data_IF_609725665674
#
_entry.id   IF_609725665674
#
_cell.length_a   1.000
_cell.length_b   1.000
_cell.length_c   1.000
_cell.angle_alpha   90.00
_cell.angle_beta   90.00
_cell.angle_gamma   90.00
#
_symmetry.space_group_name_H-M   'P 1'
#
loop_
_entity.id
_entity.type
_entity.pdbx_description
1 polymer ?
#
# COMPACT_ATOMS: atom_id res chain seq x y z
N UNK A 1 -27.78 1.79 2.37
CA UNK A 1 -27.40 3.20 2.20
C UNK A 1 -25.80 3.53 2.12
N UNK A 2 -25.63 4.06 0.78
CA UNK A 2 -24.23 4.57 0.09
C UNK A 2 -23.01 3.50 0.17
N UNK A 3 -22.51 2.47 -0.57
CA UNK A 3 -21.71 2.03 -0.99
C UNK A 3 -20.91 2.71 -1.78
N UNK A 4 -21.25 3.77 -1.81
CA UNK A 4 -20.59 4.83 -2.40
C UNK A 4 -19.22 5.11 -1.76
N UNK A 5 -19.35 5.52 -0.06
CA UNK A 5 -18.65 5.81 0.40
C UNK A 5 -17.71 5.01 0.55
N UNK A 6 -17.76 3.69 0.75
CA UNK A 6 -16.96 2.84 0.87
C UNK A 6 -16.16 2.62 -0.29
N UNK A 7 -16.34 2.48 -1.54
CA UNK A 7 -15.59 2.04 -2.51
C UNK A 7 -14.29 3.20 -2.80
N UNK A 8 -14.94 4.73 -2.35
CA UNK A 8 -14.23 6.04 -2.13
C UNK A 8 -12.76 5.53 -1.40
N UNK A 9 -13.35 5.31 -0.20
CA UNK A 9 -12.59 4.99 1.02
C UNK A 9 -11.55 4.08 0.60
N UNK A 10 -11.97 2.63 -0.01
CA UNK A 10 -11.40 1.47 -0.60
C UNK A 10 -10.11 2.00 -1.56
N UNK A 11 -10.53 2.73 -2.67
CA UNK A 11 -9.12 3.56 -3.53
C UNK A 11 -8.31 4.57 -2.93
N UNK A 12 -8.92 5.58 -2.00
CA UNK A 12 -8.11 6.48 -1.23
C UNK A 12 -6.96 5.39 -0.36
N UNK A 13 -7.41 4.41 0.42
CA UNK A 13 -6.48 3.36 0.59
C UNK A 13 -5.85 2.91 -0.25
N UNK A 14 -6.15 2.34 -0.91
CA UNK A 14 -5.07 1.61 -2.22
C UNK A 14 -3.87 2.84 -2.81
N UNK A 15 -4.55 3.90 -2.78
CA UNK A 15 -3.64 5.09 -3.41
C UNK A 15 -2.37 5.58 -2.17
N UNK A 16 -2.63 5.28 -0.95
CA UNK A 16 -1.85 5.34 0.37
C UNK A 16 -1.20 4.14 -0.01
N UNK A 17 -1.49 3.03 -0.17
CA UNK A 17 -0.65 1.89 -0.10
C UNK A 17 0.58 1.72 -1.48
N UNK A 18 0.23 2.28 -2.55
CA UNK A 18 0.91 2.44 -3.24
C UNK A 18 1.86 3.79 -3.14
N UNK A 19 1.71 4.27 -2.63
CA UNK A 19 2.98 5.88 -2.27
C UNK A 19 3.87 5.13 -1.12
N UNK A 20 3.19 4.64 -0.06
CA UNK A 20 3.98 4.07 1.29
C UNK A 20 4.95 2.59 0.41
N UNK A 21 4.48 2.22 -0.96
CA UNK A 21 5.23 1.16 -1.15
C UNK A 21 6.44 1.99 -2.17
N UNK A 22 5.82 3.02 -2.74
CA UNK A 22 7.02 3.84 -3.78
C UNK A 22 8.05 4.12 -2.89
N UNK A 23 8.01 4.78 -1.71
CA UNK A 23 8.96 5.56 -0.96
C UNK A 23 9.39 4.49 0.10
N UNK A 24 8.84 3.48 0.54
CA UNK A 24 9.68 2.63 1.58
C UNK A 24 9.92 1.49 0.96
N UNK A 25 9.70 0.77 -0.09
CA UNK A 25 10.07 0.14 -0.84
C UNK A 25 10.82 0.37 -2.36
N UNK A 26 10.14 0.98 -3.00
CA UNK A 26 10.73 0.98 -4.33
C UNK A 26 12.05 2.08 -4.50
N UNK A 27 12.11 2.73 -3.78
CA UNK A 27 12.97 3.51 -3.50
C UNK A 27 14.09 3.54 -3.19
N UNK A 28 14.43 2.84 -1.74
CA UNK A 28 14.71 2.31 -1.20
C UNK A 28 16.15 1.27 -2.20
N UNK A 29 15.17 0.39 -3.22
CA UNK A 29 15.95 -0.66 -3.57
C UNK A 29 16.76 0.35 -5.48
N UNK A 30 15.86 1.19 -6.04
CA UNK A 30 15.95 1.76 -6.91
C UNK A 30 17.62 3.20 -6.47
N UNK A 31 17.82 3.62 -5.07
CA UNK A 31 18.61 4.07 -4.70
C UNK A 31 19.93 3.30 -4.29
N UNK A 32 20.05 2.24 -3.87
CA UNK A 32 20.69 1.40 -3.58
C UNK A 32 21.63 0.53 -4.71
N UNK A 33 20.56 0.33 -6.07
CA UNK A 33 20.94 0.17 -7.70
C UNK A 33 22.10 1.40 -8.05
N UNK A 34 21.74 2.55 -7.63
CA UNK A 34 22.38 3.86 -7.99
C UNK A 34 23.87 4.17 -7.64
N UNK A 35 24.22 3.14 -6.35
CA UNK A 35 24.76 3.28 -5.52
C UNK A 35 25.24 4.56 -4.66
N UNK A 36 23.77 4.61 -4.44
CA UNK A 36 23.22 6.33 -3.17
C UNK A 36 23.31 5.34 -2.11
N UNK A 37 23.90 6.08 -0.99
CA UNK A 37 24.27 5.54 0.66
C UNK A 37 22.57 6.07 1.05
N UNK A 38 21.28 4.44 1.36
CA UNK A 38 20.31 4.73 1.68
C UNK A 38 20.47 3.82 3.32
N UNK A 39 19.71 4.53 4.43
CA UNK A 39 19.46 4.33 5.75
C UNK A 39 18.47 3.31 5.35
N UNK A 40 18.48 2.13 5.11
CA UNK A 40 17.15 1.02 5.06
C UNK A 40 16.92 1.14 6.44
N UNK A 41 15.39 1.41 6.49
CA UNK A 41 14.81 1.07 7.66
C UNK A 41 13.97 -0.16 7.76
N UNK A 42 14.52 -1.62 8.12
CA UNK A 42 13.91 -2.43 8.17
C UNK A 42 12.63 -2.76 8.70
N UNK A 43 12.33 -1.73 9.97
CA UNK A 43 10.74 -2.33 10.26
C UNK A 43 9.88 -1.20 9.66
N UNK A 44 10.43 -0.44 8.72
CA UNK A 44 9.17 0.59 8.13
C UNK A 44 8.73 -0.07 6.53
N UNK A 45 9.55 -1.20 6.10
CA UNK A 45 9.39 -2.11 5.20
C UNK A 45 8.58 -2.72 5.88
N UNK A 46 8.08 -3.86 6.68
CA UNK A 46 8.09 -4.44 7.21
C UNK A 46 6.47 -4.05 7.60
N UNK A 47 6.39 -3.23 8.39
CA UNK A 47 4.93 -2.42 8.13
C UNK A 47 4.30 -1.76 7.28
N UNK A 48 5.14 -1.57 6.46
CA UNK A 48 4.60 -1.34 4.93
C UNK A 48 3.72 -2.35 4.08
N UNK A 49 4.84 -3.45 4.55
CA UNK A 49 4.43 -4.48 3.77
C UNK A 49 2.85 -5.60 4.29
N UNK A 50 2.89 -4.99 5.74
CA UNK A 50 1.90 -5.45 6.59
C UNK A 50 0.29 -4.91 6.48
N UNK A 51 1.14 -3.15 6.23
CA UNK A 51 -0.13 -2.34 5.54
C UNK A 51 -1.02 -2.46 4.68
N UNK A 52 0.30 -2.31 3.56
CA UNK A 52 -0.50 -3.45 2.03
C UNK A 52 -1.06 -4.32 1.89
N UNK A 53 -0.76 -5.93 2.54
CA UNK A 53 -1.43 -6.57 2.85
C UNK A 53 -3.20 -6.89 3.24
N UNK A 54 -3.01 -5.56 4.32
CA UNK A 54 -4.25 -5.03 4.98
C UNK A 54 -5.24 -4.43 3.74
N UNK A 55 -4.88 -3.63 3.62
CA UNK A 55 -5.70 -2.72 2.52
C UNK A 55 -5.62 -3.92 1.27
N UNK A 56 -5.17 -4.46 0.53
CA UNK A 56 -5.43 -5.52 -0.23
C UNK A 56 -7.11 -6.28 -0.28
N UNK A 57 -6.98 -7.12 1.18
CA UNK A 57 -7.62 -7.62 1.99
C UNK A 57 -9.24 -6.99 1.95
N UNK A 58 -9.01 -5.93 2.53
CA UNK A 58 -9.82 -4.81 2.70
C UNK A 58 -10.33 -4.39 1.51
N UNK A 59 -9.67 -4.18 0.04
CA UNK A 59 -10.39 -3.73 -1.08
C UNK A 59 -10.82 -5.60 -1.84
N UNK A 60 -10.22 -6.16 -1.17
CA UNK A 60 -10.98 -7.70 -1.84
C UNK A 60 -12.18 -8.08 -1.33
N UNK A 61 -12.57 -7.50 -0.17
CA UNK A 61 -13.93 -7.68 0.93
C UNK A 61 -14.87 -6.25 -0.02
N UNK A 62 -14.48 -5.02 0.23
CA UNK A 62 -15.31 -4.07 -0.62
C UNK A 62 -15.40 -4.75 -1.97
N UNK A 63 -14.55 -4.94 -3.31
CA UNK A 63 -14.94 -5.09 -4.21
C UNK A 63 -15.34 -6.25 -4.24
N UNK A 64 -15.24 -7.37 -3.61
CA UNK A 64 -16.17 -8.48 -3.62
C UNK A 64 -17.18 -8.68 -3.45
N UNK A 65 -17.64 -7.87 -2.17
CA UNK A 65 -19.37 -7.61 -2.27
C UNK A 65 -20.02 -6.94 -3.13
N UNK A 66 -18.92 -6.41 -3.97
CA UNK A 66 -19.73 -5.43 -5.37
C UNK A 66 -19.97 -6.86 -5.94
N UNK A 67 -19.29 -8.02 -6.46
CA UNK A 67 -19.83 -8.90 -7.43
C UNK A 67 -20.76 -10.20 -7.06
N UNK A 68 -20.79 -10.34 -5.81
CA UNK A 68 -22.29 -10.73 -4.86
C UNK A 68 -23.47 -9.66 -5.16
#
# INVERSE_FOLDING_TARGET
MNDWGLYLLAIFCLMIALNLSANYIIDPYVKKSKGLEYKFSKPKIILTLFFNLYMLSFALLVFGGFFD
#
